data_IF_072566557181
#
_entry.id   IF_072566557181
#
_cell.length_a   1.000
_cell.length_b   1.000
_cell.length_c   1.000
_cell.angle_alpha   90.00
_cell.angle_beta   90.00
_cell.angle_gamma   90.00
#
_symmetry.space_group_name_H-M   'P 1'
#
loop_
_entity.id
_entity.type
_entity.pdbx_description
1 polymer ?
#
# COMPACT_ATOMS: atom_id res chain seq x y z
N UNK A 1 3.14 17.90 -7.45
CA UNK A 1 2.52 18.64 -8.43
C UNK A 1 1.94 17.88 -9.28
N UNK A 2 0.59 17.55 -10.36
CA UNK A 2 0.29 17.17 -11.11
C UNK A 2 1.29 17.51 -12.30
N UNK A 3 1.27 16.94 -13.24
CA UNK A 3 1.37 17.70 -14.46
C UNK A 3 0.55 17.84 -15.75
N UNK A 4 0.00 17.13 -15.89
CA UNK A 4 -1.51 17.27 -16.29
C UNK A 4 -2.42 16.42 -15.55
N UNK A 5 -3.55 17.18 -16.14
CA UNK A 5 -4.86 15.91 -15.67
C UNK A 5 -5.63 16.75 -14.53
N UNK A 6 -6.34 15.53 -13.98
CA UNK A 6 -7.35 16.69 -13.16
C UNK A 6 -7.54 15.30 -12.05
N UNK A 7 -7.59 15.29 -10.74
CA UNK A 7 -8.17 14.41 -9.83
C UNK A 7 -9.30 14.79 -9.14
N UNK A 8 -10.63 14.18 -9.46
CA UNK A 8 -11.66 14.18 -8.51
C UNK A 8 -11.82 13.25 -7.64
N UNK A 9 -12.63 13.95 -6.97
CA UNK A 9 -12.86 12.49 -5.66
C UNK A 9 -14.73 13.37 -5.37
N UNK A 10 -15.42 12.61 -5.60
CA UNK A 10 -17.08 13.02 -4.55
C UNK A 10 -17.43 14.17 -5.89
N UNK A 11 -16.91 14.59 -6.82
CA UNK A 11 -17.12 15.65 -7.66
C UNK A 11 -16.37 16.97 -7.59
N UNK A 12 -15.43 16.85 -6.85
CA UNK A 12 -14.53 18.11 -6.25
C UNK A 12 -12.93 17.51 -7.02
N UNK A 13 -12.71 18.82 -7.65
CA UNK A 13 -11.47 18.65 -8.49
C UNK A 13 -10.02 19.09 -7.01
N UNK A 14 -9.70 18.02 -6.25
CA UNK A 14 -8.18 18.36 -5.56
C UNK A 14 -7.61 19.01 -6.15
N UNK A 15 -7.43 19.59 -7.74
CA UNK A 15 -6.09 20.37 -7.72
C UNK A 15 -6.24 22.30 -6.91
N UNK A 16 -7.77 22.28 -6.83
CA UNK A 16 -8.01 23.65 -6.34
C UNK A 16 -8.28 24.08 -4.82
N UNK A 17 -7.69 22.49 -4.27
CA UNK A 17 -8.19 22.68 -2.67
C UNK A 17 -6.54 23.30 -2.48
N UNK A 18 -6.60 23.76 -1.10
CA UNK A 18 -5.74 23.86 -0.46
C UNK A 18 -4.90 22.83 0.05
N UNK A 19 -3.94 22.49 0.31
CA UNK A 19 -3.66 21.33 0.73
C UNK A 19 -3.93 21.08 2.25
N UNK A 20 -4.45 21.24 2.72
CA UNK A 20 -4.96 21.45 4.33
C UNK A 20 -6.13 20.48 4.07
N UNK A 21 -7.08 21.33 3.24
CA UNK A 21 -8.56 20.75 2.71
C UNK A 21 -8.37 19.62 1.99
N UNK A 22 -7.45 19.58 1.23
CA UNK A 22 -6.83 18.03 0.46
C UNK A 22 -6.19 17.03 1.05
N UNK A 23 -5.93 17.42 2.25
CA UNK A 23 -5.43 16.29 2.94
C UNK A 23 -6.51 16.15 4.30
N UNK A 24 -7.86 16.15 3.80
CA UNK A 24 -8.83 15.79 4.86
C UNK A 24 -9.60 14.53 3.75
N UNK A 25 -9.66 14.64 2.44
CA UNK A 25 -9.99 13.93 1.70
C UNK A 25 -8.78 12.56 1.06
N UNK A 26 -7.68 12.55 1.16
CA UNK A 26 -6.76 11.13 1.38
C UNK A 26 -5.67 12.00 2.13
N UNK A 27 -5.36 10.56 2.72
CA UNK A 27 -3.99 10.32 3.41
C UNK A 27 -2.74 9.40 2.44
N UNK A 28 -2.08 9.49 3.01
CA UNK A 28 -0.83 9.04 2.33
C UNK A 28 -0.02 8.12 2.89
N UNK A 29 0.36 6.80 2.60
CA UNK A 29 1.69 6.29 3.44
C UNK A 29 2.44 5.80 2.37
N UNK A 30 3.77 6.47 2.53
CA UNK A 30 4.82 6.75 2.01
C UNK A 30 5.77 5.48 1.80
N UNK A 31 6.97 5.47 1.02
CA UNK A 31 7.46 4.18 0.81
C UNK A 31 8.69 4.36 2.21
N UNK A 32 9.09 5.61 2.13
CA UNK A 32 10.05 5.76 2.78
C UNK A 32 9.19 5.83 4.11
N UNK A 33 10.08 5.57 5.48
CA UNK A 33 9.66 5.15 6.96
C UNK A 33 10.18 6.34 7.29
N UNK A 34 9.58 7.71 7.08
CA UNK A 34 9.93 8.82 7.67
C UNK A 34 9.60 9.27 9.15
N UNK A 35 9.71 8.53 10.06
CA UNK A 35 9.19 8.51 11.28
C UNK A 35 9.81 9.33 12.09
N UNK A 36 9.76 10.37 13.04
CA UNK A 36 11.20 10.59 14.10
C UNK A 36 11.17 9.47 14.97
N UNK A 37 12.27 9.14 14.87
CA UNK A 37 12.93 7.97 15.71
C UNK A 37 12.43 8.04 17.52
N UNK A 38 12.97 9.68 17.73
CA UNK A 38 12.07 9.92 19.26
C UNK A 38 11.29 10.40 19.77
N UNK A 39 10.29 10.33 18.66
CA UNK A 39 8.61 10.04 18.93
C UNK A 39 8.23 9.20 19.50
N UNK A 40 7.38 8.92 20.91
CA UNK A 40 6.78 7.65 21.00
C UNK A 40 5.80 7.56 19.64
N UNK A 41 5.20 6.46 19.49
CA UNK A 41 4.15 5.60 18.80
C UNK A 41 2.89 6.85 18.53
N UNK A 42 2.38 6.71 20.21
CA UNK A 42 1.37 7.86 19.89
C UNK A 42 1.34 9.36 19.32
N UNK A 43 2.44 9.74 19.76
CA UNK A 43 2.63 11.16 19.11
C UNK A 43 2.85 10.75 17.74
N UNK A 44 3.58 10.03 17.22
CA UNK A 44 3.64 9.93 15.95
C UNK A 44 2.45 9.53 14.82
N UNK A 45 1.33 9.14 15.36
CA UNK A 45 -0.05 8.66 15.62
C UNK A 45 -0.99 10.05 15.23
N UNK A 46 -0.47 10.98 16.19
CA UNK A 46 -1.24 12.04 16.45
C UNK A 46 -1.04 13.35 15.33
N UNK A 47 0.92 12.97 14.71
CA UNK A 47 0.30 13.90 13.03
C UNK A 47 -0.04 13.74 12.40
N UNK A 48 -0.80 12.50 12.37
CA UNK A 48 -2.21 12.48 11.43
C UNK A 48 -3.64 13.34 11.66
N UNK A 49 -3.62 14.04 12.78
CA UNK A 49 -5.07 15.20 13.09
C UNK A 49 -4.25 16.36 12.64
N UNK A 50 -3.05 16.37 12.09
CA UNK A 50 -2.48 18.06 11.64
C UNK A 50 -3.54 18.31 11.10
N UNK A 51 -4.16 18.17 9.75
CA UNK A 51 -5.37 19.11 8.98
C UNK A 51 -6.52 19.31 9.80
N UNK A 52 -6.20 19.15 10.82
CA UNK A 52 -7.90 19.56 11.60
C UNK A 52 -7.52 20.42 12.80
N UNK A 53 -6.01 20.59 13.37
CA UNK A 53 -5.80 21.55 14.13
C UNK A 53 -5.97 22.85 13.57
N UNK A 54 -5.97 23.44 14.18
CA UNK A 54 -6.52 24.87 14.58
C UNK A 54 -5.10 26.03 14.41
N UNK A 55 -4.25 27.65 14.29
CA UNK A 55 -3.46 27.96 13.97
C UNK A 55 -2.61 27.43 15.25
N UNK A 56 -3.30 27.59 16.35
CA UNK A 56 -2.45 27.44 17.69
C UNK A 56 -1.94 25.54 17.84
N UNK A 57 -1.94 25.18 16.79
CA UNK A 57 -1.56 23.44 16.89
C UNK A 57 -2.48 22.39 18.30
N UNK A 58 -2.95 23.07 18.74
CA UNK A 58 -3.90 22.39 19.81
C UNK A 58 -4.70 21.24 19.77
N UNK A 59 -4.80 19.98 20.48
CA UNK A 59 -5.21 18.77 20.19
C UNK A 59 -6.49 18.51 21.12
N UNK A 60 -7.87 18.26 20.40
CA UNK A 60 -9.02 17.98 21.58
C UNK A 60 -8.90 16.90 21.80
N UNK A 61 -10.09 16.83 22.78
CA UNK A 61 -10.58 15.38 23.08
C UNK A 61 -11.08 14.32 22.24
N UNK A 62 -11.82 14.57 21.00
CA UNK A 62 -11.80 14.19 19.86
C UNK A 62 -10.62 13.57 19.19
N UNK A 63 -9.52 14.58 19.37
CA UNK A 63 -8.20 14.03 18.23
C UNK A 63 -7.78 12.89 18.91
N UNK A 64 -7.32 13.13 20.69
CA UNK A 64 -7.11 11.94 21.29
C UNK A 64 -7.96 10.76 20.93
N UNK A 65 -9.37 10.51 21.12
CA UNK A 65 -10.38 9.37 20.80
C UNK A 65 -9.78 9.04 19.22
N UNK A 66 -9.80 9.81 18.60
CA UNK A 66 -9.44 9.01 16.82
C UNK A 66 -7.87 8.33 16.79
N UNK A 67 -7.11 9.01 17.70
CA UNK A 67 -5.84 8.40 17.87
C UNK A 67 -5.78 6.92 18.34
N UNK A 68 -6.19 6.92 19.31
CA UNK A 68 -6.57 6.03 20.67
C UNK A 68 -7.39 4.78 19.52
N UNK A 69 -7.94 5.15 18.94
CA UNK A 69 -9.02 4.15 17.80
C UNK A 69 -8.00 3.55 16.92
N UNK A 70 -7.39 4.59 16.20
CA UNK A 70 -6.01 3.96 15.36
C UNK A 70 -5.23 3.48 15.85
N UNK A 71 -4.75 3.65 16.82
CA UNK A 71 -3.70 2.45 17.44
C UNK A 71 -4.52 1.00 17.36
N UNK A 72 -5.51 0.93 18.67
CA UNK A 72 -6.63 -0.27 18.50
C UNK A 72 -6.36 -1.10 17.14
N UNK A 73 -6.57 -0.59 16.39
CA UNK A 73 -7.14 -0.71 14.77
C UNK A 73 -6.30 -1.45 14.14
N UNK A 74 -5.21 -0.88 14.88
CA UNK A 74 -3.35 -1.67 13.98
C UNK A 74 -2.81 -2.17 14.83
N UNK A 75 -2.97 -2.42 15.81
CA UNK A 75 -2.94 -3.41 17.07
C UNK A 75 -1.69 -2.97 17.70
N UNK A 76 -1.42 -1.61 17.90
CA UNK A 76 -0.31 -0.89 18.85
C UNK A 76 -0.57 -0.07 19.61
N UNK A 77 -1.75 -0.23 20.48
CA UNK A 77 -2.20 -0.10 21.69
C UNK A 77 -1.05 -0.12 22.96
N UNK A 78 -0.83 -1.94 23.26
CA UNK A 78 0.20 -1.94 23.90
C UNK A 78 1.78 -1.19 23.76
N UNK A 79 2.01 -0.42 22.32
CA UNK A 79 3.21 0.23 21.94
C UNK A 79 3.16 1.45 22.59
N UNK A 80 2.09 1.68 22.51
CA UNK A 80 1.76 3.60 22.25
C UNK A 80 2.65 4.78 22.71
N UNK A 81 3.56 3.89 24.02
CA UNK A 81 4.04 4.95 24.64
C UNK A 81 5.25 4.41 24.12
N UNK A 82 6.21 3.59 23.27
CA UNK A 82 7.05 3.01 23.32
C UNK A 82 8.19 4.45 21.93
N UNK A 83 9.13 4.31 21.68
CA UNK A 83 9.64 5.35 20.89
C UNK A 83 9.94 4.48 19.39
N UNK A 84 9.39 5.11 18.45
CA UNK A 84 9.48 4.37 17.13
C UNK A 84 10.38 4.04 16.62
N UNK A 85 11.85 4.47 16.93
CA UNK A 85 13.00 4.03 16.75
C UNK A 85 13.17 2.74 17.43
N UNK A 86 12.36 2.45 18.45
CA UNK A 86 13.44 1.19 19.18
C UNK A 86 11.76 -0.27 18.78
N UNK A 87 11.07 0.51 17.79
CA UNK A 87 9.80 -0.63 16.70
C UNK A 87 10.57 -1.24 15.76
N UNK A 88 10.16 -2.91 15.47
CA UNK A 88 10.45 -3.55 14.33
C UNK A 88 10.10 -2.97 13.08
N UNK A 89 10.55 -3.30 11.84
CA UNK A 89 9.90 -2.72 10.39
C UNK A 89 8.66 -2.73 10.64
N UNK A 90 7.94 -4.01 10.80
CA UNK A 90 6.87 -4.12 10.55
C UNK A 90 6.32 -3.36 11.25
N UNK A 91 6.36 -3.29 12.80
CA UNK A 91 5.38 -2.30 13.55
C UNK A 91 6.06 -0.96 12.99
N UNK A 92 6.95 -0.04 12.71
CA UNK A 92 6.96 0.95 12.37
C UNK A 92 6.17 1.29 10.85
N UNK A 93 5.63 -0.04 9.97
CA UNK A 93 4.90 0.51 8.60
C UNK A 93 3.61 0.23 9.30
N UNK A 94 2.92 -0.25 10.70
CA UNK A 94 1.65 -0.14 11.25
C UNK A 94 1.79 1.16 11.77
N UNK A 95 2.59 1.68 12.07
CA UNK A 95 2.70 3.11 13.06
C UNK A 95 2.13 4.46 11.26
N UNK A 96 3.01 4.22 10.50
CA UNK A 96 2.72 5.08 9.46
C UNK A 96 1.19 4.92 9.07
N UNK A 97 0.41 3.41 8.87
CA UNK A 97 -1.00 3.18 8.88
C UNK A 97 -1.90 3.68 9.68
N UNK A 98 -1.28 3.45 10.97
CA UNK A 98 -2.39 4.37 11.97
C UNK A 98 -2.55 5.88 12.00
N UNK A 99 -1.54 6.49 11.90
CA UNK A 99 -1.15 7.90 11.40
C UNK A 99 -2.30 8.10 9.91
N UNK A 100 -2.14 7.33 8.99
CA UNK A 100 -3.07 7.86 8.12
C UNK A 100 -3.82 7.46 8.08
N UNK A 101 -4.90 6.32 9.13
CA UNK A 101 -5.78 6.34 9.56
C UNK A 101 -6.34 7.46 10.38
N UNK A 102 -5.64 7.66 11.50
CA UNK A 102 -5.63 9.13 12.58
C UNK A 102 -6.12 10.35 11.62
N UNK A 103 -5.95 10.06 9.97
CA UNK A 103 -6.20 11.46 9.41
C UNK A 103 -7.49 11.65 8.61
N UNK A 104 -8.48 9.97 9.23
CA UNK A 104 -10.02 10.31 9.02
C UNK A 104 -10.29 10.44 7.77
N UNK A 105 -9.87 9.99 6.82
CA UNK A 105 -9.99 10.49 5.13
C UNK A 105 -10.73 8.90 4.20
N UNK A 106 -11.65 9.41 3.45
CA UNK A 106 -11.75 8.05 2.90
C UNK A 106 -11.33 7.57 1.99
N UNK A 107 -9.77 7.78 1.41
CA UNK A 107 -9.18 7.50 0.54
C UNK A 107 -7.87 7.50 1.15
N UNK A 108 -7.16 6.34 1.07
CA UNK A 108 -5.80 5.80 1.36
C UNK A 108 -5.12 5.08 0.48
N UNK A 109 -3.80 6.08 0.15
CA UNK A 109 -2.47 5.97 -1.06
C UNK A 109 -1.79 5.32 -0.36
N UNK A 110 -1.11 4.34 -0.55
CA UNK A 110 -0.07 3.60 -0.17
C UNK A 110 1.04 3.39 -1.27
N UNK A 111 2.16 3.73 -0.91
CA UNK A 111 3.14 3.81 -2.17
C UNK A 111 4.38 2.21 -1.32
N UNK A 112 4.24 0.91 -1.85
CA UNK A 112 4.82 0.24 -1.78
C UNK A 112 5.00 0.25 -0.32
N UNK A 113 3.98 -0.12 0.58
CA UNK A 113 3.95 -0.70 1.82
C UNK A 113 4.72 -1.65 2.25
N UNK A 114 4.92 -2.93 1.80
CA UNK A 114 5.45 -4.38 1.77
C UNK A 114 6.66 -4.28 1.53
N UNK A 115 7.40 -3.21 0.92
CA UNK A 115 8.65 -3.42 0.63
C UNK A 115 9.92 -3.44 1.65
N UNK A 116 10.63 -4.56 2.02
CA UNK A 116 11.44 -4.73 3.03
C UNK A 116 10.79 -5.08 4.28
N UNK A 117 9.85 -5.88 4.24
CA UNK A 117 9.01 -6.57 5.38
C UNK A 117 8.84 -8.11 4.77
N UNK A 118 9.26 -9.23 5.40
CA UNK A 118 9.15 -10.46 5.57
C UNK A 118 7.89 -10.79 5.19
N UNK A 119 7.76 -12.43 4.58
CA UNK A 119 6.56 -12.70 4.19
C UNK A 119 5.32 -12.44 5.04
N UNK A 120 5.64 -12.85 6.63
CA UNK A 120 4.66 -13.29 8.03
C UNK A 120 4.23 -11.71 7.98
N UNK A 121 5.41 -10.16 8.04
CA UNK A 121 5.00 -9.36 8.25
C UNK A 121 3.83 -8.59 7.11
N UNK A 122 4.15 -9.13 6.01
CA UNK A 122 3.81 -8.68 4.82
C UNK A 122 2.15 -8.97 4.43
N UNK A 123 2.16 -10.55 5.11
CA UNK A 123 0.81 -10.97 5.15
C UNK A 123 0.00 -10.25 6.36
N UNK A 124 0.45 -10.47 7.95
CA UNK A 124 -0.29 -9.30 8.45
C UNK A 124 -0.75 -8.27 8.40
N UNK A 125 -0.07 -7.23 7.70
CA UNK A 125 -0.07 -5.86 7.05
C UNK A 125 -1.52 -5.94 6.28
N UNK A 126 -1.22 -6.78 4.98
CA UNK A 126 -2.05 -6.84 4.16
C UNK A 126 -3.55 -7.47 4.34
N UNK A 127 -3.59 -8.48 5.39
CA UNK A 127 -4.57 -9.07 5.84
C UNK A 127 -5.19 -7.94 7.11
N UNK A 128 -4.39 -7.00 7.47
CA UNK A 128 -5.16 -5.98 8.02
C UNK A 128 -5.55 -4.89 7.62
N UNK A 129 -4.88 -4.50 6.39
CA UNK A 129 -5.43 -3.79 5.57
C UNK A 129 -6.84 -3.72 4.94
N UNK A 130 -6.94 -5.21 4.04
CA UNK A 130 -8.09 -5.65 4.13
C UNK A 130 -9.40 -5.56 4.94
N UNK A 131 -9.19 -5.98 6.13
CA UNK A 131 -10.38 -5.90 7.64
C UNK A 131 -10.42 -4.68 7.47
N UNK A 132 -9.67 -3.52 7.41
CA UNK A 132 -10.21 -2.31 7.74
C UNK A 132 -10.86 -1.41 6.73
N UNK A 133 -10.67 -1.84 5.25
CA UNK A 133 -10.98 -1.28 3.78
C UNK A 133 -12.52 -2.05 4.02
N UNK A 134 -12.87 -3.24 4.33
CA UNK A 134 -14.32 -3.43 4.82
C UNK A 134 -14.81 -3.09 5.50
N UNK A 135 -14.72 -2.63 7.41
CA UNK A 135 -15.31 -2.36 7.85
C UNK A 135 -15.21 -0.54 8.03
N UNK A 136 -14.52 -0.08 7.33
CA UNK A 136 -14.37 1.51 7.58
C UNK A 136 -14.94 2.17 5.92
N UNK A 137 -15.16 1.07 5.31
CA UNK A 137 -15.54 1.71 3.24
C UNK A 137 -14.76 2.42 3.05
N UNK A 138 -13.43 2.03 3.30
CA UNK A 138 -12.25 2.62 2.59
C UNK A 138 -12.55 2.42 1.14
N UNK A 139 -11.76 3.68 0.40
CA UNK A 139 -11.04 3.66 -1.38
C UNK A 139 -9.67 3.40 -0.52
N UNK A 140 -8.83 2.59 -0.83
CA UNK A 140 -7.66 2.09 -1.10
C UNK A 140 -7.07 1.85 -2.48
N UNK A 141 -6.01 2.93 -2.81
CA UNK A 141 -5.02 2.77 -3.69
C UNK A 141 -3.23 2.17 -3.08
N UNK A 142 -3.15 1.01 -4.03
CA UNK A 142 -1.50 0.57 -3.17
C UNK A 142 -1.17 0.14 -4.22
N UNK A 143 0.11 0.86 -4.69
CA UNK A 143 1.37 0.14 -5.56
C UNK A 143 1.93 -0.98 -4.51
N UNK A 144 2.26 -2.14 -5.78
CA UNK A 144 3.00 -3.12 -4.91
C UNK A 144 3.47 -3.63 -6.35
N UNK A 145 4.63 -4.08 -6.05
CA UNK A 145 5.51 -4.83 -7.01
C UNK A 145 5.29 -6.44 -6.72
N UNK A 146 5.21 -6.64 -5.92
CA UNK A 146 4.69 -8.31 -6.19
C UNK A 146 3.65 -8.57 -6.76
N UNK A 147 3.21 -9.75 -8.08
CA UNK A 147 1.86 -9.79 -8.71
C UNK A 147 1.17 -10.48 -7.83
N UNK A 148 1.52 -11.31 -6.94
CA UNK A 148 0.66 -12.37 -6.50
C UNK A 148 -0.18 -11.78 -5.45
N UNK A 149 0.67 -11.21 -4.38
CA UNK A 149 0.25 -10.05 -3.66
C UNK A 149 -1.65 -9.19 -4.24
N UNK A 150 -0.41 -8.40 -5.30
CA UNK A 150 -1.77 -8.27 -5.78
C UNK A 150 -3.16 -9.09 -5.96
N UNK A 151 -2.60 -10.69 -6.62
CA UNK A 151 -3.58 -11.11 -7.53
C UNK A 151 -4.78 -11.46 -6.07
N UNK A 152 -4.17 -11.51 -5.05
CA UNK A 152 -4.84 -12.26 -3.86
C UNK A 152 -5.39 -11.04 -3.12
N UNK A 153 -4.87 -9.48 -3.25
CA UNK A 153 -5.44 -8.76 -2.54
C UNK A 153 -6.47 -8.10 -2.93
N UNK A 154 -6.44 -7.36 -4.21
CA UNK A 154 -7.05 -6.64 -4.90
C UNK A 154 -8.16 -6.72 -5.45
N UNK A 155 -9.60 -6.20 -5.03
CA UNK A 155 -10.31 -6.28 -6.05
C UNK A 155 -10.38 -5.39 -7.76
N UNK A 156 -9.44 -4.98 -7.67
CA UNK A 156 -9.24 -4.30 -8.91
C UNK A 156 -7.61 -4.15 -9.63
N UNK A 157 -7.58 -4.02 -10.58
CA UNK A 157 -5.60 -4.08 -10.73
C UNK A 157 -5.56 -3.20 -12.10
N UNK A 158 -4.79 -1.81 -11.72
CA UNK A 158 -4.38 -1.30 -12.97
C UNK A 158 -2.97 -1.64 -13.23
N UNK A 159 -2.22 -2.33 -14.56
CA UNK A 159 -1.25 -2.63 -15.26
C UNK A 159 -0.71 -1.53 -15.61
N UNK A 160 0.61 -1.01 -15.11
CA UNK A 160 1.54 0.16 -16.17
C UNK A 160 2.63 -0.17 -17.26
N UNK A 161 2.71 0.78 -18.18
CA UNK A 161 3.85 0.67 -18.88
C UNK A 161 3.97 1.43 -19.72
N UNK A 162 5.16 1.66 -19.16
CA UNK A 162 5.87 3.60 -19.64
C UNK A 162 5.23 4.42 -19.43
N UNK A 163 4.55 4.28 -18.13
CA UNK A 163 4.05 5.81 -17.61
C UNK A 163 2.61 5.41 -17.82
N UNK A 164 1.81 4.84 -18.72
CA UNK A 164 0.57 4.98 -19.10
C UNK A 164 -0.34 3.71 -18.29
N UNK A 165 -1.79 3.58 -18.05
CA UNK A 165 -2.47 2.79 -17.90
C UNK A 165 -2.63 1.68 -18.93
N UNK A 166 -2.03 0.55 -18.69
CA UNK A 166 -1.92 -0.22 -20.02
C UNK A 166 -3.02 -1.22 -19.96
N UNK A 167 -3.92 -1.61 -18.84
CA UNK A 167 -5.26 -2.38 -18.29
C UNK A 167 -5.72 -2.16 -17.34
N UNK A 168 -6.69 -1.93 -16.91
CA UNK A 168 -7.56 -2.37 -15.38
C UNK A 168 -8.38 -3.37 -15.84
N UNK A 169 -8.64 -4.33 -14.57
CA UNK A 169 -9.95 -5.05 -14.91
C UNK A 169 -9.49 -5.78 -13.19
N UNK A 170 -10.42 -6.88 -12.92
CA UNK A 170 -10.31 -7.81 -12.11
C UNK A 170 -9.15 -8.51 -11.85
N UNK A 171 -8.30 -8.46 -11.22
CA UNK A 171 -7.09 -9.51 -11.24
C UNK A 171 -7.29 -10.84 -12.09
N UNK A 172 -7.72 -11.41 -12.01
CA UNK A 172 -8.06 -12.41 -13.22
C UNK A 172 -7.93 -11.91 -14.88
N UNK A 173 -8.29 -11.09 -14.74
CA UNK A 173 -8.67 -10.27 -16.37
C UNK A 173 -7.08 -9.63 -16.80
N UNK A 174 -6.91 -8.71 -15.69
CA UNK A 174 -5.47 -8.08 -15.67
C UNK A 174 -3.95 -9.03 -15.57
N UNK A 175 -4.20 -9.97 -15.03
CA UNK A 175 -2.97 -10.72 -14.10
C UNK A 175 -2.87 -11.98 -15.34
N UNK A 176 -2.94 -12.00 -16.63
CA UNK A 176 -2.61 -13.14 -17.22
C UNK A 176 -1.36 -13.46 -18.09
N UNK A 177 -1.04 -14.70 -18.41
CA UNK A 177 0.33 -14.21 -18.83
C UNK A 177 0.74 -13.95 -20.43
N UNK A 178 -0.55 -13.61 -20.96
CA UNK A 178 0.14 -12.79 -22.29
C UNK A 178 0.13 -11.14 -21.78
N UNK A 179 -0.39 -10.89 -21.04
CA UNK A 179 -0.79 -9.66 -20.69
C UNK A 179 0.50 -9.25 -19.68
N UNK A 180 1.20 -10.02 -19.15
CA UNK A 180 2.22 -10.07 -18.21
C UNK A 180 3.92 -9.78 -19.01
N UNK A 181 3.02 -11.06 -20.21
CA UNK A 181 4.63 -11.40 -20.75
C UNK A 181 4.74 -9.67 -21.96
N UNK A 182 4.18 -9.49 -22.40
CA UNK A 182 4.29 -8.28 -23.41
C UNK A 182 4.02 -6.81 -22.51
N UNK A 183 4.41 -6.99 -20.98
CA UNK A 183 4.72 -5.68 -20.44
C UNK A 183 5.41 -5.81 -19.89
N UNK A 184 6.23 -7.03 -19.11
CA UNK A 184 7.48 -7.31 -18.43
C UNK A 184 8.44 -7.75 -19.76
N UNK A 185 8.25 -7.86 -21.24
CA UNK A 185 8.96 -8.68 -21.74
C UNK A 185 9.82 -10.05 -21.32
N UNK A 186 9.18 -10.83 -20.61
CA UNK A 186 9.90 -12.21 -20.03
C UNK A 186 8.51 -12.86 -20.44
N UNK A 187 8.57 -14.27 -20.74
CA UNK A 187 7.90 -15.58 -20.79
C UNK A 187 7.41 -15.62 -18.94
N UNK A 188 6.20 -15.65 -18.62
CA UNK A 188 5.29 -15.98 -17.45
C UNK A 188 4.58 -16.99 -17.49
N UNK A 189 4.22 -18.07 -16.83
CA UNK A 189 3.04 -18.58 -16.36
C UNK A 189 2.14 -18.08 -15.73
N UNK A 190 0.57 -17.97 -15.73
CA UNK A 190 -0.47 -17.84 -15.01
C UNK A 190 -0.74 -19.32 -14.54
N UNK A 191 -1.45 -19.79 -13.39
CA UNK A 191 -1.99 -20.74 -12.84
C UNK A 191 -2.60 -20.15 -11.79
N UNK A 192 -4.34 -20.88 -11.41
CA UNK A 192 -4.53 -20.73 -10.22
C UNK A 192 -4.46 -20.73 -9.17
N UNK A 193 -4.71 -20.50 -8.18
CA UNK A 193 -4.32 -20.34 -6.76
C UNK A 193 -4.96 -21.27 -5.99
N UNK A 194 -4.31 -22.85 -5.61
CA UNK A 194 -4.69 -23.70 -5.33
C UNK A 194 -6.01 -23.64 -4.25
N UNK A 195 -6.04 -22.60 -3.46
CA UNK A 195 -6.58 -22.16 -2.47
C UNK A 195 -8.08 -21.24 -2.60
N UNK A 196 -7.36 -20.38 -3.27
CA UNK A 196 -8.39 -18.74 -3.60
C UNK A 196 -8.81 -19.06 -4.96
N UNK A 197 -8.42 -19.70 -6.01
CA UNK A 197 -8.60 -19.47 -7.31
C UNK A 197 -7.93 -18.22 -8.18
N UNK A 198 -6.93 -17.22 -7.40
CA UNK A 198 -6.54 -16.07 -7.81
C UNK A 198 -5.49 -16.52 -8.37
N UNK A 199 -4.88 -15.36 -9.42
CA UNK A 199 -4.12 -15.50 -10.35
C UNK A 199 -2.94 -15.73 -9.91
N UNK A 200 -2.15 -17.00 -10.02
CA UNK A 200 -0.25 -16.96 -9.15
C UNK A 200 0.43 -17.00 -10.91
N UNK A 201 1.41 -15.65 -10.95
CA UNK A 201 2.32 -15.94 -11.49
C UNK A 201 3.47 -16.15 -11.11
N UNK A 202 4.13 -17.01 -12.05
CA UNK A 202 5.05 -18.02 -11.92
C UNK A 202 6.56 -17.28 -13.07
N UNK A 203 7.35 -17.27 -12.71
CA UNK A 203 8.53 -16.47 -14.03
C UNK A 203 8.72 -18.28 -14.83
N UNK A 204 8.60 -17.84 -16.07
CA UNK A 204 9.20 -18.99 -16.92
C UNK A 204 10.53 -19.26 -17.08
N UNK A 205 10.90 -20.69 -16.29
CA UNK A 205 12.49 -20.23 -16.05
C UNK A 205 13.29 -21.10 -17.27
N UNK A 206 12.68 -21.34 -18.26
CA UNK A 206 13.19 -22.33 -19.60
C UNK A 206 13.98 -21.37 -20.54
N UNK A 207 14.09 -19.95 -20.33
CA UNK A 207 15.16 -19.14 -20.81
C UNK A 207 16.46 -19.21 -20.96
N UNK A 208 16.96 -19.75 -19.38
CA UNK A 208 18.45 -20.09 -19.55
C UNK A 208 19.11 -21.44 -19.81
N UNK A 209 18.14 -22.32 -19.97
CA UNK A 209 18.59 -23.87 -19.38
C UNK A 209 18.70 -24.47 -21.41
N UNK A 210 18.45 -23.78 -22.30
CA UNK A 210 18.79 -24.04 -23.73
C UNK A 210 19.57 -23.17 -23.83
N UNK A 211 20.46 -23.02 -23.58
CA UNK A 211 21.81 -22.57 -24.09
C UNK A 211 23.09 -22.89 -23.63
N UNK A 212 22.98 -24.10 -22.36
CA UNK A 212 23.85 -24.55 -21.78
C UNK A 212 24.70 -26.04 -22.34
N UNK A 213 23.45 -26.48 -22.64
CA UNK A 213 23.18 -27.81 -22.93
C UNK A 213 23.93 -28.45 -24.45
N UNK A 214 24.28 -27.57 -25.31
CA UNK A 214 24.89 -27.73 -26.77
C UNK A 214 26.31 -27.38 -26.75
N UNK A 215 27.19 -26.43 -25.66
CA UNK A 215 28.41 -26.51 -26.31
C UNK A 215 29.64 -27.24 -25.37
N UNK A 216 29.04 -27.48 -24.25
CA UNK A 216 30.20 -28.42 -23.09
C UNK A 216 30.01 -29.48 -23.49
N UNK A 217 29.29 -30.14 -24.49
CA UNK A 217 29.87 -32.21 -24.90
C UNK A 217 30.67 -32.17 -25.91
N UNK A 218 31.03 -31.55 -26.46
CA UNK A 218 32.40 -31.34 -27.38
C UNK A 218 33.64 -31.11 -26.97
N UNK A 219 34.10 -30.97 -26.18
CA UNK A 219 35.66 -31.28 -25.69
C UNK A 219 36.02 -32.93 -25.20
#
# INVERSE_FOLDING_TARGET
PLQKGKIWVDGIDLARLHPIQRARYLAVVPQARNLPSSFSVYQSVLLGRTPYLGWLGRTGKTDHHIVERALEQTRLTSLAQRRVGELSGGEQQRVLLARALAQDTPILLLDEPTTHLDLEHQAVFLNLLRELTVQKNLTVLIVLHDLNLAGLYADQVALLLKGSVHLTGKPADVLTAQNLSRVYNVPVNVVPHPEYGTPLVLPDGKSKRNEITTQDLKS
#
